data_IF_856209465027
#
_entry.id   IF_856209465027
#
_cell.length_a   1.000
_cell.length_b   1.000
_cell.length_c   1.000
_cell.angle_alpha   90.00
_cell.angle_beta   90.00
_cell.angle_gamma   90.00
#
_symmetry.space_group_name_H-M   'P 1'
#
loop_
_entity.id
_entity.type
_entity.pdbx_description
1 polymer ?
#
# COMPACT_ATOMS: atom_id res chain seq x y z
N UNK A 1 -1.76 25.27 13.75
CA UNK A 1 -0.88 24.83 12.49
C UNK A 1 -1.13 23.29 12.60
N UNK A 2 -1.71 22.53 12.40
CA UNK A 2 -1.52 21.37 12.22
C UNK A 2 -0.97 20.91 10.65
N UNK A 3 0.30 20.33 10.58
CA UNK A 3 0.84 20.22 9.57
C UNK A 3 -0.16 18.61 8.62
N UNK A 4 -0.39 18.88 7.66
CA UNK A 4 -1.15 17.84 7.26
C UNK A 4 -0.41 17.64 6.26
N UNK A 5 -0.02 16.59 6.06
CA UNK A 5 0.78 15.71 4.98
C UNK A 5 -0.22 15.33 4.13
N UNK A 6 -0.08 15.97 2.71
CA UNK A 6 -1.12 15.41 0.85
C UNK A 6 -0.84 13.76 1.20
N UNK A 7 -2.03 13.33 1.69
CA UNK A 7 -2.19 12.43 1.24
C UNK A 7 -2.54 12.30 -0.23
N UNK A 8 -1.52 11.07 -0.85
CA UNK A 8 -2.21 11.41 -2.40
C UNK A 8 -3.11 10.01 -2.45
N UNK A 9 -4.58 10.04 -2.16
CA UNK A 9 -5.36 8.75 -2.19
C UNK A 9 -5.80 8.51 -4.23
N UNK A 10 -4.48 7.69 -4.56
CA UNK A 10 -5.24 7.31 -5.80
C UNK A 10 -6.13 6.61 -5.83
N UNK A 11 -7.02 7.40 -6.52
CA UNK A 11 -8.50 7.06 -7.35
C UNK A 11 -8.27 6.45 -8.05
N UNK A 12 -8.65 5.02 -8.52
CA UNK A 12 -8.81 3.70 -8.96
C UNK A 12 -9.12 4.10 -10.42
N UNK A 13 -9.10 5.17 -11.32
CA UNK A 13 -8.99 5.31 -12.88
C UNK A 13 -8.06 5.83 -13.67
N UNK A 14 -6.51 6.76 -12.52
CA UNK A 14 -5.81 7.22 -13.57
C UNK A 14 -4.37 6.57 -13.08
N UNK A 15 -4.42 5.19 -13.32
CA UNK A 15 -3.11 4.49 -13.27
C UNK A 15 -1.68 4.32 -14.14
N UNK A 16 -2.23 5.20 -14.93
CA UNK A 16 -1.36 5.57 -16.27
C UNK A 16 -0.30 6.98 -16.23
N UNK A 17 -0.35 7.52 -15.41
CA UNK A 17 0.56 8.68 -15.24
C UNK A 17 0.63 8.50 -13.75
N UNK A 18 1.76 8.60 -13.59
CA UNK A 18 2.74 8.71 -11.96
C UNK A 18 4.29 8.93 -11.92
N UNK A 19 4.70 9.59 -12.34
CA UNK A 19 6.16 10.38 -11.99
C UNK A 19 6.10 11.68 -11.08
N UNK A 20 5.94 11.00 -9.75
CA UNK A 20 5.69 11.27 -8.83
C UNK A 20 7.30 11.84 -7.87
N UNK A 21 6.85 12.97 -7.27
CA UNK A 21 7.98 13.98 -6.31
C UNK A 21 8.85 14.31 -7.22
N UNK A 22 8.39 15.25 -8.06
CA UNK A 22 9.20 16.22 -9.10
C UNK A 22 9.30 17.73 -7.80
N UNK A 23 10.47 18.17 -8.00
CA UNK A 23 10.69 19.40 -7.56
C UNK A 23 10.60 19.45 -5.53
N UNK A 24 10.35 17.59 -5.06
CA UNK A 24 10.32 17.16 -3.49
C UNK A 24 11.48 16.83 -3.25
N UNK A 25 11.91 16.82 -1.91
CA UNK A 25 12.57 15.43 -1.04
C UNK A 25 12.73 14.17 -1.36
N UNK A 26 11.27 13.68 -1.95
CA UNK A 26 10.94 12.01 -2.01
C UNK A 26 9.58 11.65 -2.06
N UNK A 27 9.76 10.72 -1.88
CA UNK A 27 7.85 9.78 -1.98
C UNK A 27 7.91 9.01 -0.62
N UNK A 28 7.12 9.48 0.18
CA UNK A 28 6.49 8.36 1.10
C UNK A 28 5.31 7.51 0.66
N UNK A 29 5.21 6.46 0.92
CA UNK A 29 4.44 5.59 0.69
C UNK A 29 3.98 4.60 1.70
N UNK A 30 2.33 4.84 2.45
CA UNK A 30 1.43 4.06 3.20
C UNK A 30 0.49 3.32 2.85
N UNK A 31 0.40 2.18 2.75
CA UNK A 31 0.25 1.06 2.41
C UNK A 31 -0.98 0.74 3.53
N UNK A 32 -2.37 1.14 3.95
CA UNK A 32 -3.16 0.33 4.47
C UNK A 32 -4.05 -1.01 3.67
N UNK A 33 -3.27 -1.67 4.88
CA UNK A 33 -3.96 -2.98 4.45
C UNK A 33 -5.25 -3.15 3.88
N UNK A 34 -6.31 -2.96 4.26
CA UNK A 34 -7.51 -2.90 4.08
C UNK A 34 -8.10 -2.13 2.48
N UNK A 35 -7.01 -1.70 1.69
CA UNK A 35 -7.26 -1.45 0.28
C UNK A 35 -7.15 -2.05 -0.80
N UNK A 36 -6.95 -3.42 0.23
CA UNK A 36 -7.01 -4.93 -0.95
C UNK A 36 -8.25 -5.28 -0.44
N UNK A 37 -9.10 -6.24 -1.55
CA UNK A 37 -10.42 -6.84 -1.18
C UNK A 37 -10.22 -7.36 -0.41
N UNK A 38 -11.08 -7.96 0.59
CA UNK A 38 -11.45 -8.88 1.59
C UNK A 38 -11.26 -9.90 1.19
N UNK A 39 -11.12 -10.60 0.00
CA UNK A 39 -10.84 -11.85 -0.48
C UNK A 39 -9.20 -12.17 -0.25
N UNK A 40 -8.50 -11.22 -0.77
CA UNK A 40 -6.80 -10.91 0.11
C UNK A 40 -6.39 -10.53 1.10
N UNK A 41 -7.35 -9.77 1.81
CA UNK A 41 -6.62 -9.39 3.11
C UNK A 41 -7.82 -9.27 3.92
N UNK A 42 -8.36 -10.33 4.48
CA UNK A 42 -9.76 -10.90 5.43
C UNK A 42 -9.39 -10.09 7.00
N UNK A 43 -7.49 -10.13 6.97
CA UNK A 43 -7.32 -9.69 8.67
C UNK A 43 -7.49 -7.88 8.83
N UNK A 44 -7.87 -7.44 8.28
CA UNK A 44 -8.31 -6.26 8.45
C UNK A 44 -9.42 -5.82 9.77
N UNK A 45 -9.47 -4.65 10.17
CA UNK A 45 -10.21 -4.07 10.98
C UNK A 45 -11.85 -3.77 10.27
N UNK A 46 -11.51 -2.80 9.19
CA UNK A 46 -12.74 -2.61 8.26
C UNK A 46 -13.05 -3.55 7.35
N UNK A 47 -14.02 -4.33 6.73
CA UNK A 47 -14.29 -5.07 5.74
C UNK A 47 -14.96 -3.99 4.63
N UNK A 48 -14.33 -3.92 3.13
CA UNK A 48 -14.41 -3.00 2.40
C UNK A 48 -15.04 -3.53 1.09
N UNK A 49 -15.94 -4.31 0.69
CA UNK A 49 -15.91 -5.21 -0.15
C UNK A 49 -15.50 -4.40 -1.86
N UNK A 50 -14.70 -5.19 -2.66
CA UNK A 50 -14.51 -3.99 -4.21
C UNK A 50 -13.25 -3.45 -3.95
N UNK A 51 -12.24 -3.89 -3.12
CA UNK A 51 -11.04 -3.34 -3.13
C UNK A 51 -10.04 -3.82 -3.98
N UNK A 52 -8.72 -3.38 -3.94
CA UNK A 52 -7.89 -3.82 -4.98
C UNK A 52 -7.75 -5.50 -5.41
N UNK A 53 -6.82 -5.73 -5.98
CA UNK A 53 -6.22 -7.44 -5.71
C UNK A 53 -4.79 -6.57 -5.57
N UNK A 54 -4.58 -8.13 -4.65
CA UNK A 54 -2.96 -7.90 -4.17
C UNK A 54 -1.98 -7.58 -6.13
N UNK A 55 -2.51 -8.19 -6.84
CA UNK A 55 -1.49 -7.87 -8.19
C UNK A 55 -1.57 -6.38 -8.35
N UNK A 56 -2.87 -5.86 -8.13
CA UNK A 56 -3.05 -4.49 -8.62
C UNK A 56 -2.33 -3.62 -7.94
N UNK A 57 -1.61 -3.74 -6.93
CA UNK A 57 -1.29 -2.96 -5.82
C UNK A 57 -0.18 -3.18 -5.93
N UNK A 58 0.71 -4.43 -6.28
CA UNK A 58 1.83 -4.81 -6.82
C UNK A 58 2.34 -3.39 -8.09
N UNK A 59 1.31 -4.09 -9.38
CA UNK A 59 1.57 -3.34 -10.16
C UNK A 59 1.81 -1.52 -10.07
N UNK A 60 1.08 -0.94 -9.44
CA UNK A 60 1.46 0.22 -8.88
C UNK A 60 2.62 0.46 -8.27
N UNK A 61 2.76 -0.53 -7.22
CA UNK A 61 4.07 -0.43 -6.70
C UNK A 61 5.36 0.03 -7.33
N UNK A 62 5.40 -1.41 -8.49
CA UNK A 62 6.43 -1.55 -9.40
C UNK A 62 6.79 -0.49 -10.58
N UNK A 63 5.69 -0.27 -11.49
CA UNK A 63 5.48 0.87 -12.25
C UNK A 63 5.55 2.48 -11.80
N UNK A 64 5.68 2.82 -10.13
CA UNK A 64 5.76 4.06 -10.05
C UNK A 64 6.97 4.64 -9.93
N UNK A 65 7.14 5.92 -10.73
CA UNK A 65 8.11 6.25 -10.61
C UNK A 65 8.35 7.81 -9.70
N UNK A 66 9.40 7.92 -8.83
CA UNK A 66 10.01 8.12 -7.86
C UNK A 66 11.02 7.94 -6.90
N UNK A 67 11.55 9.38 -6.20
CA UNK A 67 12.55 9.08 -5.08
C UNK A 67 11.77 8.06 -3.76
N UNK A 68 11.53 6.92 -3.93
CA UNK A 68 10.91 6.44 -2.35
C UNK A 68 11.76 6.69 -1.11
N UNK A 69 11.53 7.81 -0.82
CA UNK A 69 12.65 7.57 0.73
C UNK A 69 12.04 6.61 2.07
N UNK A 70 10.77 6.45 2.31
CA UNK A 70 10.09 5.83 3.08
C UNK A 70 8.80 5.11 2.96
N UNK A 71 8.70 4.24 3.49
CA UNK A 71 7.05 4.19 3.78
C UNK A 71 6.35 3.12 4.87
N UNK A 72 5.63 2.51 5.13
CA UNK A 72 4.89 1.94 6.13
C UNK A 72 3.65 0.96 5.23
N UNK A 73 3.35 -0.14 6.51
CA UNK A 73 2.43 -0.47 5.79
C UNK A 73 1.44 -1.33 7.50
N UNK A 74 -0.08 -0.95 7.27
CA UNK A 74 -0.05 -0.28 8.45
C UNK A 74 -1.93 -1.46 8.56
N UNK A 75 -2.88 -1.29 9.37
CA UNK A 75 -4.40 -1.78 9.56
C UNK A 75 -4.13 -3.09 9.53
N UNK A 76 -3.82 -3.89 9.46
CA UNK A 76 -2.93 -5.73 9.99
C UNK A 76 -3.52 -5.90 11.19
N UNK A 77 -5.08 -6.45 10.97
CA UNK A 77 -5.55 -7.28 12.48
C UNK A 77 -4.88 -8.47 12.66
N UNK A 78 -4.00 -9.19 13.44
CA UNK A 78 -3.87 -10.49 13.23
C UNK A 78 -5.24 -11.49 14.50
N UNK A 79 -5.81 -10.71 14.75
CA UNK A 79 -7.26 -11.08 15.56
C UNK A 79 -8.07 -11.44 14.56
N UNK A 80 -8.22 -10.83 13.40
CA UNK A 80 -9.12 -11.07 12.50
C UNK A 80 -8.69 -11.68 11.29
N UNK A 81 -7.57 -12.60 11.09
CA UNK A 81 -6.73 -13.01 9.94
C UNK A 81 -7.37 -14.27 9.82
N UNK A 82 -7.50 -15.17 8.69
CA UNK A 82 -7.14 -16.02 8.92
C UNK A 82 -6.47 -17.21 9.83
N UNK A 83 -6.81 -18.83 10.29
CA UNK A 83 -6.01 -19.59 10.94
C UNK A 83 -4.70 -19.51 10.37
N UNK A 84 -4.58 -19.66 9.00
CA UNK A 84 -3.09 -19.71 8.87
C UNK A 84 -2.45 -18.50 8.77
N UNK A 85 -2.77 -17.68 9.11
CA UNK A 85 -1.95 -16.40 8.74
C UNK A 85 -2.26 -15.65 7.24
N UNK A 86 -3.14 -15.64 6.81
CA UNK A 86 -2.74 -15.48 5.23
C UNK A 86 -2.65 -14.18 5.67
N UNK A 87 -3.18 -12.83 5.60
CA UNK A 87 -3.21 -11.30 5.91
C UNK A 87 -1.85 -11.10 6.29
N UNK A 88 -1.33 -11.63 7.43
CA UNK A 88 0.21 -11.38 7.70
C UNK A 88 1.04 -11.80 6.63
N UNK A 89 1.12 -13.16 5.64
CA UNK A 89 1.73 -13.27 4.63
C UNK A 89 1.58 -11.88 3.75
N UNK A 90 0.82 -11.23 2.88
CA UNK A 90 0.09 -10.65 2.51
C UNK A 90 0.69 -9.08 2.71
N UNK A 91 0.56 -8.68 4.16
CA UNK A 91 1.62 -7.53 4.66
C UNK A 91 2.78 -7.73 4.51
N UNK A 92 3.31 -9.26 4.99
CA UNK A 92 4.94 -9.14 5.33
C UNK A 92 5.40 -9.25 3.58
N UNK A 93 4.32 -9.75 2.38
CA UNK A 93 4.95 -9.23 1.18
C UNK A 93 5.05 -8.13 0.58
N UNK A 94 3.86 -7.11 1.45
CA UNK A 94 3.85 -5.98 0.50
C UNK A 94 5.47 -5.10 1.36
N UNK A 95 5.55 -5.31 2.61
CA UNK A 95 6.96 -4.74 3.03
C UNK A 95 8.02 -5.13 2.36
N UNK A 96 7.85 -6.55 1.92
CA UNK A 96 9.14 -6.53 1.08
C UNK A 96 9.19 -6.08 -0.03
N UNK A 97 8.12 -6.03 -0.77
CA UNK A 97 8.05 -5.48 -2.33
C UNK A 97 8.35 -3.78 -1.97
N UNK A 98 7.90 -3.39 -0.82
CA UNK A 98 8.10 -1.24 -0.33
C UNK A 98 9.59 -1.86 -0.03
N UNK A 99 10.35 -2.28 0.53
CA UNK A 99 11.83 -2.19 1.14
C UNK A 99 12.68 -2.63 -0.39
N UNK A 100 12.42 -3.74 -1.22
CA UNK A 100 13.16 -3.73 -2.45
C UNK A 100 12.68 -2.49 -3.14
N UNK A 101 11.74 -1.71 -3.45
CA UNK A 101 11.52 -0.37 -3.90
C UNK A 101 12.50 0.90 -3.09
N UNK A 102 12.32 0.77 -1.83
CA UNK A 102 13.61 1.44 -1.45
C UNK A 102 15.04 1.94 -1.35
N UNK A 103 15.08 0.18 -0.98
CA UNK A 103 16.88 -0.27 -1.33
C UNK A 103 17.67 0.24 -2.09
N UNK A 104 17.22 0.47 -3.42
CA UNK A 104 17.61 0.57 -4.70
C UNK A 104 19.01 -1.15 -5.06
#
# INVERSE_FOLDING_TARGET
MLYHPITYQILYNDISLTKLGEGVKGVYISIDVDCLDPAFAPGVSHIEPGGLSFRDVLNILHNLQGDVVAGDVVELNPQRDTVDGMTAMVAAKLVRELAAKISK
#
